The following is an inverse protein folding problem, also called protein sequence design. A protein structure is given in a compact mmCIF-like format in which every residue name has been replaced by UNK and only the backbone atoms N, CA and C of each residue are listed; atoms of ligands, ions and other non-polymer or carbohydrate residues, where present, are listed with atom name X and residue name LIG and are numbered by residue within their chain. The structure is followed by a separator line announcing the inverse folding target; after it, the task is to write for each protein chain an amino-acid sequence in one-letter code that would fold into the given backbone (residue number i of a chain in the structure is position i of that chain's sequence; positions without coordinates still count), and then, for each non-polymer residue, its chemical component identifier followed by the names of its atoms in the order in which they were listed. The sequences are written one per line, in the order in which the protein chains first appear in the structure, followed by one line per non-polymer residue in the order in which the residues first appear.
data_IF_872246510876
#
_entry.id   IF_872246510876
#
_cell.length_a   1.000
_cell.length_b   1.000
_cell.length_c   1.000
_cell.angle_alpha   90.00
_cell.angle_beta   90.00
_cell.angle_gamma   90.00
#
_symmetry.space_group_name_H-M   'P 1'
#
loop_
_entity.id
_entity.type
_entity.pdbx_description
1 polymer ?
2 branched ?
3 water ?
#
# COMPACT_ATOMS: atom_id res chain seq x y z
N UNK A 22 18.59 15.09 11.15
CA UNK A 22 17.18 14.66 11.40
C UNK A 22 16.99 13.19 11.02
N UNK A 23 16.83 12.36 12.05
CA UNK A 23 16.77 10.91 11.90
C UNK A 23 15.38 10.44 11.51
N UNK A 24 14.34 11.00 12.13
CA UNK A 24 12.95 10.66 11.75
C UNK A 24 12.74 10.97 10.28
N UNK A 25 13.23 12.13 9.83
CA UNK A 25 13.21 12.52 8.41
C UNK A 25 13.92 11.52 7.50
N UNK A 26 15.07 11.01 7.94
CA UNK A 26 15.83 10.01 7.17
C UNK A 26 15.08 8.67 7.08
N UNK A 27 14.50 8.22 8.20
CA UNK A 27 13.68 7.00 8.22
C UNK A 27 12.46 7.09 7.29
N UNK A 28 11.83 8.26 7.26
CA UNK A 28 10.76 8.56 6.31
C UNK A 28 11.27 8.49 4.88
N UNK A 29 12.42 9.13 4.63
CA UNK A 29 12.99 9.16 3.29
C UNK A 29 13.32 7.74 2.80
N UNK A 30 13.77 6.86 3.69
CA UNK A 30 14.08 5.47 3.33
C UNK A 30 12.82 4.72 2.85
N UNK A 31 11.73 4.89 3.58
CA UNK A 31 10.45 4.31 3.18
C UNK A 31 9.95 4.94 1.90
N UNK A 32 10.02 6.26 1.80
CA UNK A 32 9.61 6.93 0.58
C UNK A 32 10.44 6.45 -0.62
N UNK A 33 11.75 6.35 -0.45
CA UNK A 33 12.62 6.01 -1.59
C UNK A 33 12.39 4.58 -2.07
N UNK A 34 12.15 3.67 -1.14
CA UNK A 34 11.82 2.29 -1.48
C UNK A 34 10.48 2.20 -2.18
N UNK A 35 9.44 2.73 -1.54
CA UNK A 35 8.07 2.44 -1.97
C UNK A 35 7.50 3.38 -3.04
N UNK A 36 8.21 4.48 -3.36
CA UNK A 36 7.77 5.42 -4.40
C UNK A 36 8.16 4.98 -5.81
N UNK A 37 8.97 3.94 -5.92
CA UNK A 37 9.41 3.45 -7.24
C UNK A 37 8.23 2.82 -7.95
N UNK A 38 8.06 3.16 -9.22
CA UNK A 38 6.92 2.71 -9.99
C UNK A 38 7.15 1.39 -10.75
N UNK A 39 8.21 0.68 -10.38
CA UNK A 39 8.42 -0.66 -10.85
C UNK A 39 8.86 -1.55 -9.70
N UNK A 40 8.59 -2.84 -9.86
CA UNK A 40 9.18 -3.86 -9.03
C UNK A 40 9.16 -5.20 -9.78
N UNK A 41 10.30 -5.89 -9.82
CA UNK A 41 10.40 -7.23 -10.45
C UNK A 41 9.78 -7.34 -11.85
N UNK A 42 9.95 -6.33 -12.68
CA UNK A 42 9.36 -6.39 -14.03
C UNK A 42 7.89 -5.98 -14.13
N UNK A 43 7.24 -5.70 -13.00
CA UNK A 43 5.92 -5.09 -13.01
C UNK A 43 6.08 -3.61 -12.89
N UNK A 44 5.09 -2.87 -13.36
CA UNK A 44 5.16 -1.43 -13.28
C UNK A 44 3.79 -0.81 -13.23
N UNK A 45 3.75 0.42 -12.73
CA UNK A 45 2.55 1.22 -12.73
C UNK A 45 2.31 1.71 -14.16
N UNK A 46 1.32 1.13 -14.83
CA UNK A 46 0.94 1.57 -16.16
C UNK A 46 -0.45 2.12 -16.06
N UNK A 47 -0.72 3.23 -16.74
CA UNK A 47 -2.06 3.80 -16.82
C UNK A 47 -2.63 4.10 -15.42
N UNK A 48 -1.78 4.44 -14.45
CA UNK A 48 -2.25 4.68 -13.06
C UNK A 48 -2.95 3.47 -12.41
N UNK A 49 -2.66 2.26 -12.89
CA UNK A 49 -3.24 1.06 -12.29
C UNK A 49 -2.82 0.80 -10.84
N UNK A 50 -1.70 1.35 -10.41
CA UNK A 50 -1.27 1.22 -8.99
C UNK A 50 -1.75 2.40 -8.15
N UNK A 51 -2.70 3.19 -8.66
CA UNK A 51 -3.16 4.40 -7.97
C UNK A 51 -4.69 4.40 -7.88
N UNK A 52 -5.36 4.42 -9.04
CA UNK A 52 -6.82 4.51 -9.08
C UNK A 52 -7.31 4.34 -10.52
N UNK A 53 -8.32 3.51 -10.69
CA UNK A 53 -8.96 3.32 -11.98
C UNK A 53 -10.40 2.91 -11.81
N UNK A 54 -11.24 3.34 -12.75
CA UNK A 54 -12.60 2.88 -12.90
C UNK A 54 -12.79 2.15 -14.22
N UNK A 55 -11.70 1.89 -14.94
CA UNK A 55 -11.78 1.24 -16.24
C UNK A 55 -12.28 -0.18 -16.12
N UNK A 56 -13.01 -0.65 -17.15
CA UNK A 56 -13.51 -2.03 -17.10
C UNK A 56 -12.38 -3.05 -16.97
N UNK A 57 -12.60 -4.08 -16.16
CA UNK A 57 -11.61 -5.15 -15.97
C UNK A 57 -11.72 -6.23 -17.04
N UNK A 58 -10.58 -6.70 -17.54
CA UNK A 58 -10.55 -7.95 -18.32
C UNK A 58 -10.88 -9.12 -17.39
N UNK A 59 -11.18 -10.27 -17.98
CA UNK A 59 -11.39 -11.52 -17.23
C UNK A 59 -10.15 -11.93 -16.41
N UNK A 60 -8.97 -11.53 -16.85
CA UNK A 60 -7.71 -11.86 -16.16
C UNK A 60 -7.22 -10.78 -15.17
N UNK A 61 -8.06 -9.80 -14.84
CA UNK A 61 -7.69 -8.73 -13.90
C UNK A 61 -8.56 -8.74 -12.66
N UNK A 62 -8.02 -8.20 -11.58
CA UNK A 62 -8.77 -7.90 -10.37
C UNK A 62 -8.51 -6.46 -10.01
N UNK A 63 -9.45 -5.86 -9.29
CA UNK A 63 -9.28 -4.53 -8.72
C UNK A 63 -9.43 -4.66 -7.22
N UNK A 64 -8.41 -4.22 -6.50
CA UNK A 64 -8.37 -4.30 -5.05
C UNK A 64 -8.50 -2.89 -4.51
N UNK A 65 -9.60 -2.64 -3.81
CA UNK A 65 -9.86 -1.31 -3.26
C UNK A 65 -9.17 -1.13 -1.91
N UNK A 66 -8.56 0.03 -1.74
CA UNK A 66 -7.93 0.43 -0.48
C UNK A 66 -8.99 1.24 0.26
N UNK A 67 -9.44 0.73 1.41
CA UNK A 67 -10.56 1.30 2.15
C UNK A 67 -10.09 1.57 3.58
N UNK A 68 -9.91 2.83 3.92
CA UNK A 68 -9.36 3.16 5.22
C UNK A 68 -9.27 4.62 5.50
N UNK A 69 -8.51 4.92 6.55
CA UNK A 69 -8.31 6.27 7.02
C UNK A 69 -6.83 6.59 7.25
N UNK A 70 -6.50 7.84 6.97
CA UNK A 70 -5.21 8.44 7.23
C UNK A 70 -5.52 9.68 8.06
N UNK A 71 -5.12 9.66 9.33
CA UNK A 71 -5.51 10.71 10.28
C UNK A 71 -4.26 11.50 10.60
N UNK A 72 -4.26 12.80 10.30
CA UNK A 72 -3.10 13.66 10.53
C UNK A 72 -3.45 14.67 11.61
N UNK A 73 -2.68 14.66 12.69
CA UNK A 73 -2.90 15.56 13.84
C UNK A 73 -4.38 15.57 14.27
N UNK A 74 -4.96 14.38 14.35
CA UNK A 74 -6.31 14.18 14.83
C UNK A 74 -7.45 14.51 13.88
N UNK A 75 -7.15 14.76 12.59
CA UNK A 75 -8.15 15.00 11.56
C UNK A 75 -8.12 13.84 10.59
N UNK A 76 -9.27 13.21 10.39
CA UNK A 76 -9.38 12.04 9.53
C UNK A 76 -9.52 12.42 8.04
N UNK A 77 -8.70 11.79 7.21
CA UNK A 77 -8.84 11.81 5.75
C UNK A 77 -9.18 10.41 5.25
N UNK A 78 -9.92 10.35 4.15
CA UNK A 78 -10.44 9.10 3.61
C UNK A 78 -10.06 9.01 2.11
N UNK A 79 -8.76 8.88 1.81
CA UNK A 79 -8.32 8.88 0.40
C UNK A 79 -8.88 7.67 -0.33
N UNK A 80 -9.28 7.83 -1.59
CA UNK A 80 -9.84 6.73 -2.38
C UNK A 80 -8.78 6.31 -3.40
N UNK A 81 -8.32 5.07 -3.26
CA UNK A 81 -7.28 4.51 -4.12
C UNK A 81 -7.59 3.04 -4.34
N UNK A 82 -7.13 2.52 -5.47
CA UNK A 82 -7.30 1.11 -5.76
C UNK A 82 -6.20 0.64 -6.69
N UNK A 83 -5.95 -0.66 -6.68
CA UNK A 83 -4.91 -1.23 -7.51
C UNK A 83 -5.52 -2.27 -8.44
N UNK A 84 -5.13 -2.20 -9.70
CA UNK A 84 -5.65 -3.08 -10.74
C UNK A 84 -4.52 -4.00 -11.16
N UNK A 85 -4.70 -5.30 -10.94
CA UNK A 85 -3.64 -6.29 -11.11
C UNK A 85 -4.09 -7.46 -11.97
N UNK A 86 -3.13 -8.13 -12.60
CA UNK A 86 -3.41 -9.42 -13.23
C UNK A 86 -3.68 -10.50 -12.18
N UNK A 87 -4.60 -11.41 -12.52
CA UNK A 87 -4.83 -12.64 -11.76
C UNK A 87 -3.62 -13.55 -11.88
N UNK A 88 -2.89 -13.71 -10.79
CA UNK A 88 -1.71 -14.57 -10.78
C UNK A 88 -1.20 -14.69 -9.38
N UNK A 89 -0.27 -15.61 -9.18
CA UNK A 89 0.42 -15.74 -7.89
C UNK A 89 1.61 -14.79 -7.92
N UNK A 90 1.65 -13.88 -6.95
CA UNK A 90 2.70 -12.89 -6.78
C UNK A 90 3.31 -13.07 -5.39
N UNK A 91 4.39 -12.35 -5.12
CA UNK A 91 5.00 -12.38 -3.80
C UNK A 91 4.42 -11.27 -2.93
N UNK A 92 4.51 -11.48 -1.62
CA UNK A 92 4.19 -10.43 -0.66
C UNK A 92 5.09 -9.20 -0.83
N UNK A 93 6.35 -9.39 -1.25
CA UNK A 93 7.20 -8.24 -1.51
C UNK A 93 6.57 -7.37 -2.58
N UNK A 94 6.09 -8.02 -3.63
CA UNK A 94 5.46 -7.33 -4.74
C UNK A 94 4.16 -6.62 -4.33
N UNK A 95 3.30 -7.33 -3.63
CA UNK A 95 1.99 -6.78 -3.23
C UNK A 95 2.14 -5.66 -2.20
N UNK A 96 2.97 -5.91 -1.19
CA UNK A 96 3.40 -4.85 -0.24
C UNK A 96 3.89 -3.59 -0.97
N UNK A 97 4.74 -3.78 -1.97
CA UNK A 97 5.26 -2.66 -2.73
C UNK A 97 4.17 -1.85 -3.41
N UNK A 98 3.35 -2.54 -4.18
CA UNK A 98 2.32 -1.88 -4.98
C UNK A 98 1.29 -1.18 -4.07
N UNK A 99 0.91 -1.85 -2.99
CA UNK A 99 0.00 -1.25 -2.03
C UNK A 99 0.57 0.02 -1.44
N UNK A 100 1.81 -0.01 -0.96
CA UNK A 100 2.39 1.20 -0.35
C UNK A 100 2.59 2.31 -1.38
N UNK A 101 2.92 1.94 -2.63
CA UNK A 101 2.96 2.92 -3.72
C UNK A 101 1.63 3.69 -3.86
N UNK A 102 0.51 2.95 -3.81
CA UNK A 102 -0.83 3.56 -3.84
C UNK A 102 -1.08 4.51 -2.66
N UNK A 103 -0.57 4.14 -1.49
CA UNK A 103 -0.63 5.06 -0.32
C UNK A 103 0.20 6.32 -0.50
N UNK A 104 1.42 6.17 -1.01
CA UNK A 104 2.26 7.31 -1.32
C UNK A 104 1.53 8.30 -2.25
N UNK A 105 0.72 7.78 -3.18
CA UNK A 105 -0.06 8.65 -4.10
C UNK A 105 -1.09 9.57 -3.44
N UNK A 106 -1.47 9.33 -2.17
CA UNK A 106 -2.28 10.33 -1.44
C UNK A 106 -1.48 11.15 -0.42
N UNK A 107 -0.20 10.83 -0.24
CA UNK A 107 0.66 11.56 0.69
C UNK A 107 1.39 10.75 1.74
N UNK A 108 1.20 9.43 1.78
CA UNK A 108 1.93 8.62 2.77
C UNK A 108 3.44 8.74 2.54
N UNK A 109 4.18 8.80 3.64
CA UNK A 109 5.66 8.90 3.64
C UNK A 109 6.26 10.18 3.06
N UNK A 110 5.46 11.23 2.95
CA UNK A 110 5.97 12.53 2.55
C UNK A 110 6.24 13.33 3.81
N UNK A 111 7.16 14.28 3.71
CA UNK A 111 7.52 15.13 4.84
C UNK A 111 8.52 14.46 5.76
N UNK A 112 8.49 14.85 7.04
CA UNK A 112 9.58 14.54 7.96
C UNK A 112 9.20 13.62 9.11
N UNK A 113 7.93 13.18 9.19
CA UNK A 113 7.50 12.34 10.30
C UNK A 113 6.95 11.00 9.85
N UNK A 114 7.25 9.97 10.63
CA UNK A 114 6.82 8.61 10.33
C UNK A 114 5.36 8.43 10.70
N UNK A 115 4.59 7.77 9.83
CA UNK A 115 3.25 7.35 10.25
C UNK A 115 3.32 6.13 11.12
N UNK A 116 2.17 5.78 11.68
CA UNK A 116 2.02 4.56 12.42
C UNK A 116 0.65 3.97 12.11
N UNK A 117 0.52 2.68 12.36
CA UNK A 117 -0.70 1.95 12.08
C UNK A 117 -0.46 0.93 10.98
N UNK A 118 -1.43 0.05 10.83
CA UNK A 118 -1.30 -1.06 9.92
C UNK A 118 -2.13 -0.91 8.67
N UNK A 119 -1.55 -1.39 7.58
CA UNK A 119 -2.28 -1.65 6.34
C UNK A 119 -2.52 -3.16 6.31
N UNK A 120 -3.76 -3.60 6.09
CA UNK A 120 -4.09 -5.01 6.15
C UNK A 120 -4.66 -5.51 4.83
N UNK A 121 -4.02 -6.54 4.26
CA UNK A 121 -4.52 -7.23 3.10
C UNK A 121 -5.49 -8.29 3.62
N UNK A 122 -6.78 -8.17 3.28
CA UNK A 122 -7.80 -9.12 3.70
C UNK A 122 -8.10 -10.07 2.57
N UNK A 123 -8.16 -11.36 2.89
CA UNK A 123 -8.44 -12.38 1.87
C UNK A 123 -9.90 -12.79 1.91
N UNK A 124 -10.33 -13.44 0.84
CA UNK A 124 -11.76 -13.72 0.68
C UNK A 124 -12.34 -14.65 1.75
N UNK A 125 -11.53 -15.57 2.27
CA UNK A 125 -11.99 -16.48 3.35
C UNK A 125 -11.61 -16.03 4.76
N UNK A 126 -11.15 -14.79 4.91
CA UNK A 126 -10.90 -14.20 6.22
C UNK A 126 -9.46 -14.20 6.68
N UNK A 127 -8.53 -14.51 5.78
CA UNK A 127 -7.12 -14.38 6.07
C UNK A 127 -6.65 -12.94 6.07
N UNK A 128 -5.52 -12.69 6.70
CA UNK A 128 -4.89 -11.39 6.59
C UNK A 128 -3.37 -11.43 6.47
N UNK A 129 -2.83 -10.38 5.85
CA UNK A 129 -1.42 -10.06 5.84
C UNK A 129 -1.30 -8.62 6.31
N UNK A 130 -0.58 -8.42 7.41
CA UNK A 130 -0.49 -7.13 8.06
C UNK A 130 0.83 -6.44 7.75
N UNK A 131 0.72 -5.21 7.26
CA UNK A 131 1.83 -4.39 6.88
C UNK A 131 1.93 -3.21 7.83
N UNK A 132 2.91 -3.27 8.72
CA UNK A 132 3.14 -2.18 9.67
C UNK A 132 3.80 -1.00 8.97
N UNK A 133 3.14 0.17 9.00
CA UNK A 133 3.52 1.28 8.14
C UNK A 133 4.78 2.02 8.53
N UNK A 134 5.20 1.89 9.78
CA UNK A 134 6.31 2.67 10.31
C UNK A 134 7.70 2.13 9.93
N UNK A 135 7.74 0.96 9.29
CA UNK A 135 8.98 0.32 8.93
C UNK A 135 8.79 -0.49 7.64
N UNK A 136 9.91 -0.91 7.05
CA UNK A 136 9.87 -1.72 5.83
C UNK A 136 9.30 -3.10 6.13
N UNK A 137 8.79 -3.78 5.09
CA UNK A 137 8.43 -5.19 5.22
C UNK A 137 9.65 -5.98 5.69
N UNK A 138 9.44 -6.91 6.61
CA UNK A 138 10.52 -7.76 7.10
C UNK A 138 11.00 -8.68 5.97
N UNK A 139 12.32 -8.81 5.84
CA UNK A 139 12.93 -9.58 4.74
C UNK A 139 12.45 -11.02 4.69
N UNK A 140 12.21 -11.66 5.84
CA UNK A 140 11.74 -13.05 5.87
C UNK A 140 10.30 -13.27 5.32
N UNK A 141 9.59 -12.18 5.03
CA UNK A 141 8.23 -12.24 4.46
C UNK A 141 8.19 -12.03 2.95
N UNK A 142 9.32 -11.67 2.34
CA UNK A 142 9.33 -11.26 0.94
C UNK A 142 8.82 -12.29 -0.04
N UNK A 143 9.04 -13.56 0.25
CA UNK A 143 8.74 -14.63 -0.72
C UNK A 143 7.41 -15.37 -0.52
N UNK A 144 6.59 -14.90 0.42
CA UNK A 144 5.29 -15.50 0.69
C UNK A 144 4.43 -15.33 -0.57
N UNK A 145 3.79 -16.41 -0.99
CA UNK A 145 3.08 -16.45 -2.26
C UNK A 145 1.59 -16.20 -2.06
N UNK A 146 1.05 -15.26 -2.83
CA UNK A 146 -0.33 -14.80 -2.73
C UNK A 146 -0.95 -14.73 -4.12
N UNK A 147 -2.08 -15.42 -4.29
CA UNK A 147 -2.85 -15.31 -5.52
C UNK A 147 -3.65 -14.03 -5.42
N UNK A 148 -3.46 -13.12 -6.37
CA UNK A 148 -4.16 -11.82 -6.33
C UNK A 148 -5.68 -11.98 -6.37
N UNK A 149 -6.17 -13.09 -6.93
CA UNK A 149 -7.59 -13.39 -6.95
C UNK A 149 -8.15 -13.84 -5.57
N UNK A 150 -7.26 -14.00 -4.58
CA UNK A 150 -7.64 -14.31 -3.21
C UNK A 150 -7.90 -13.07 -2.38
N UNK A 151 -7.57 -11.89 -2.90
CA UNK A 151 -7.62 -10.66 -2.11
C UNK A 151 -9.02 -10.06 -2.16
N UNK A 152 -9.58 -9.81 -0.98
CA UNK A 152 -10.88 -9.15 -0.86
C UNK A 152 -10.75 -7.65 -1.00
N UNK A 153 -9.95 -7.05 -0.13
CA UNK A 153 -9.67 -5.62 -0.15
C UNK A 153 -8.45 -5.35 0.72
N UNK A 154 -8.07 -4.08 0.83
CA UNK A 154 -7.00 -3.65 1.72
C UNK A 154 -7.61 -2.62 2.63
N UNK A 155 -7.52 -2.84 3.94
CA UNK A 155 -7.99 -1.85 4.88
C UNK A 155 -6.82 -1.20 5.59
N UNK A 156 -7.04 -0.03 6.17
CA UNK A 156 -5.97 0.61 6.92
C UNK A 156 -6.47 1.68 7.86
N UNK A 157 -5.73 1.88 8.95
CA UNK A 157 -5.96 2.98 9.89
C UNK A 157 -4.60 3.54 10.22
N UNK A 158 -4.19 4.57 9.49
CA UNK A 158 -2.87 5.13 9.63
C UNK A 158 -2.96 6.50 10.30
N UNK A 159 -1.93 6.80 11.08
CA UNK A 159 -1.87 8.02 11.88
C UNK A 159 -0.52 8.70 11.67
N UNK A 160 -0.55 10.00 11.40
CA UNK A 160 0.63 10.84 11.45
C UNK A 160 0.35 11.91 12.53
N UNK A 161 1.09 11.84 13.63
CA UNK A 161 0.75 12.62 14.82
C UNK A 161 0.85 14.12 14.68
N UNK A 162 1.75 14.58 13.82
CA UNK A 162 1.91 16.01 13.63
C UNK A 162 1.94 16.34 12.16
N UNK A 163 1.53 17.55 11.83
CA UNK A 163 1.77 18.10 10.51
C UNK A 163 3.21 18.54 10.39
N UNK A 164 3.69 18.64 9.16
CA UNK A 164 4.99 19.23 8.92
C UNK A 164 4.88 20.75 9.10
N UNK A 165 5.96 21.37 9.60
CA UNK A 165 5.96 22.78 10.02
C UNK A 165 6.65 23.67 8.99
X LIG B 1 10.08 -11.91 12.54
X LIG B 1 9.45 -10.57 12.88
X LIG B 1 7.99 -10.77 13.30
X LIG B 1 7.27 -11.42 12.12
X LIG B 1 7.96 -12.73 11.71
X LIG B 1 7.36 -13.32 10.45
X LIG B 1 10.65 -8.61 13.75
X LIG B 1 11.43 -8.05 14.91
X LIG B 1 9.35 -12.49 11.45
X LIG B 1 7.40 -9.51 13.66
X LIG B 1 5.92 -11.71 12.46
X LIG B 1 7.58 -12.37 9.40
X LIG B 1 10.44 -7.93 12.76
X LIG B 1 10.23 -9.87 13.89
X LIG B 1 9.99 -12.79 13.66
X LIG B 2 4.93 -11.19 11.57
X LIG B 2 3.65 -11.95 11.87
X LIG B 2 2.47 -11.36 11.08
X LIG B 2 2.39 -9.86 11.37
X LIG B 2 3.71 -9.16 11.07
X LIG B 2 3.60 -7.67 11.39
X LIG B 2 3.80 -13.34 11.57
X LIG B 2 1.27 -12.05 11.46
X LIG B 2 2.01 -9.69 12.73
X LIG B 2 4.78 -9.78 11.80
X LIG B 2 4.81 -6.97 11.09
X LIG B 3 -0.13 -11.11 9.79
X LIG B 3 0.36 -12.42 10.42
X LIG B 3 -0.79 -13.28 10.96
X LIG B 3 -1.65 -13.84 9.84
X LIG B 3 -0.82 -14.56 8.77
X LIG B 3 0.32 -13.66 8.32
X LIG B 3 1.34 -14.22 7.34
X LIG B 3 2.50 -13.25 7.12
X LIG B 3 3.31 -13.62 5.89
X LIG B 3 -1.44 -16.03 6.92
X LIG B 3 -2.38 -16.26 5.78
X LIG B 3 -1.67 -14.92 7.64
X LIG B 3 -1.12 -10.54 10.29
X LIG B 3 0.50 -10.63 8.80
X LIG B 3 -2.63 -14.76 10.32
X LIG B 3 1.08 -13.21 9.44
X LIG B 3 1.81 -15.52 7.77
X LIG B 3 2.01 -11.92 6.91
X LIG B 3 4.55 -12.94 5.95
X LIG B 3 -0.51 -16.81 7.13
X LIG B 4 7.28 -9.26 15.06
X LIG B 4 6.80 -7.83 15.30
X LIG B 4 5.34 -7.68 14.89
X LIG B 4 4.48 -8.69 15.61
X LIG B 4 5.01 -10.09 15.30
X LIG B 4 4.22 -11.19 15.99
X LIG B 4 7.57 -6.91 14.53
X LIG B 4 4.92 -6.34 15.15
X LIG B 4 4.53 -8.42 17.02
X LIG B 4 6.39 -10.20 15.65
#
# INVERSE_FOLDING_TARGET
STQNSSSVQDKQLQKVEEVPNNSEKALVKKLYDRYSKDTINGKSNKSRNWVYSERPLNENQVRIHLEGTYTVAGRVYTPKRNITLNKEVVTLKELDHIIRFAHISYGLYMGEHLPKGNIVINTKNGGKYTLESHKELQKNRENVEINTDDIKNVTFELVKSVNDIEQV
NDG C1 C2 C3 C4 C5 C6 C7 C8 O5 O3 O4 O6 O7 N2 O1
GAL C1 C2 C3 C4 C5 C6 O2 O3 O4 O5 O6
SIA C1 C2 C3 C4 C5 C6 C7 C8 C9 C10 C11 N5 O1A O1B O4 O6 O7 O8 O9 O10
FUC C1 C2 C3 C4 C5 C6 O2 O3 O4 O5
#
